data_IF_937190624374
#
_entry.id   IF_937190624374
#
_cell.length_a   1.000
_cell.length_b   1.000
_cell.length_c   1.000
_cell.angle_alpha   90.00
_cell.angle_beta   90.00
_cell.angle_gamma   90.00
#
_symmetry.space_group_name_H-M   'P 1'
#
loop_
_entity.id
_entity.type
_entity.pdbx_description
1 polymer ?
#
# COMPACT_ATOMS: atom_id res chain seq x y z
N UNK A 1 15.46 1.74 9.95
CA UNK A 1 14.93 0.75 8.96
C UNK A 1 13.59 0.60 9.67
N UNK A 2 12.51 0.74 8.53
CA UNK A 2 11.01 0.03 9.13
C UNK A 2 11.44 -1.59 8.94
N UNK A 3 11.17 -1.85 10.07
CA UNK A 3 11.90 -3.57 10.29
C UNK A 3 11.33 -4.43 8.88
N UNK A 4 12.05 -5.03 8.07
CA UNK A 4 12.45 -5.52 7.24
C UNK A 4 11.19 -6.86 7.04
N UNK A 5 10.44 -7.62 8.09
CA UNK A 5 9.56 -8.77 8.54
C UNK A 5 8.26 -7.79 8.28
N UNK A 6 7.50 -6.83 8.59
CA UNK A 6 6.42 -6.13 9.20
C UNK A 6 6.04 -4.92 8.41
N UNK A 7 4.79 -5.28 8.21
CA UNK A 7 3.80 -4.04 7.32
C UNK A 7 3.07 -3.30 8.82
N UNK A 8 3.21 -1.43 8.32
CA UNK A 8 2.76 -0.86 9.36
C UNK A 8 1.98 -0.29 8.59
N UNK A 9 0.15 -0.56 8.55
CA UNK A 9 -0.57 0.65 8.27
C UNK A 9 -0.74 1.62 9.33
N UNK A 10 -0.26 2.81 8.70
CA UNK A 10 -0.01 4.02 9.54
C UNK A 10 -1.62 4.75 9.90
N UNK A 11 -2.46 4.74 8.81
CA UNK A 11 -4.16 5.27 8.89
C UNK A 11 -4.92 3.92 7.74
N UNK A 12 -6.41 4.07 7.96
CA UNK A 12 -6.91 3.04 7.46
C UNK A 12 -8.28 4.20 7.45
N UNK A 13 -9.05 3.55 6.14
CA UNK A 13 -10.56 3.84 6.86
C UNK A 13 -11.27 2.75 5.65
N UNK A 14 -12.33 2.32 6.55
CA UNK A 14 -12.98 2.99 7.69
C UNK A 14 -11.36 2.36 9.05
N UNK A 15 -11.72 3.10 9.98
CA UNK A 15 -10.82 2.77 11.11
C UNK A 15 -10.85 1.30 11.40
N UNK A 16 -10.04 0.20 11.95
CA UNK A 16 -9.84 -0.62 12.33
C UNK A 16 -8.86 -0.83 13.87
N UNK A 17 -9.24 -2.14 14.36
CA UNK A 17 -8.42 -2.22 15.72
C UNK A 17 -6.89 -2.30 15.92
N UNK A 18 -6.10 -1.49 16.10
CA UNK A 18 -4.83 -1.56 15.58
C UNK A 18 -3.83 -2.48 15.67
N UNK A 19 -4.26 -3.71 16.53
CA UNK A 19 -4.00 -4.95 16.30
C UNK A 19 -3.71 -5.67 14.59
N UNK A 20 -4.83 -4.76 13.90
CA UNK A 20 -5.06 -5.40 12.48
C UNK A 20 -3.81 -3.99 11.72
N UNK A 21 -3.53 -3.42 12.24
CA UNK A 21 -2.76 -2.27 11.30
C UNK A 21 -1.25 -3.10 10.91
N UNK A 22 -1.06 -4.47 11.41
CA UNK A 22 0.46 -5.10 11.25
C UNK A 22 0.24 -6.52 11.10
N UNK A 23 0.95 -6.50 9.48
CA UNK A 23 0.80 -7.78 8.81
C UNK A 23 2.33 -8.05 8.39
N UNK A 24 2.90 -9.54 8.45
CA UNK A 24 3.80 -9.99 7.78
C UNK A 24 4.05 -9.36 6.05
N UNK A 25 5.24 -8.43 6.40
CA UNK A 25 5.16 -7.79 4.80
C UNK A 25 5.21 -8.61 3.09
N UNK A 26 5.69 -9.71 3.59
CA UNK A 26 5.21 -10.96 2.23
C UNK A 26 3.95 -11.08 2.24
N UNK A 27 3.00 -10.62 3.35
CA UNK A 27 1.46 -10.78 2.80
C UNK A 27 0.23 -10.61 2.84
N UNK A 28 1.04 -9.23 2.29
CA UNK A 28 0.59 -8.09 2.24
C UNK A 28 0.74 -7.38 0.62
N UNK A 29 -0.45 -7.55 -0.59
CA UNK A 29 -0.08 -6.23 -1.69
C UNK A 29 0.52 -4.99 -1.78
N UNK A 30 0.36 -4.38 -0.46
CA UNK A 30 0.70 -2.91 -0.36
C UNK A 30 2.42 -2.87 -0.44
N UNK A 31 2.74 -4.35 -0.19
CA UNK A 31 4.69 -4.37 -0.14
C UNK A 31 5.07 -4.33 -1.53
N UNK A 32 3.93 -4.99 -2.35
CA UNK A 32 4.67 -5.37 -4.15
C UNK A 32 4.10 -3.93 -4.36
N UNK A 33 3.27 -2.88 -4.21
CA UNK A 33 3.38 -1.80 -4.64
C UNK A 33 4.51 -1.11 -4.20
N UNK A 34 5.20 -1.55 -3.17
CA UNK A 34 6.91 -0.23 -2.55
C UNK A 34 7.67 -0.63 -3.62
N UNK A 35 7.83 -1.71 -4.40
CA UNK A 35 8.78 -2.23 -5.03
C UNK A 35 8.30 -2.09 -6.70
N UNK A 36 7.20 -2.20 -6.87
CA UNK A 36 6.40 -0.86 -8.21
C UNK A 36 6.90 0.55 -8.54
N UNK A 37 7.57 0.69 -9.73
CA UNK A 37 8.03 2.04 -9.83
C UNK A 37 6.32 2.45 -10.34
N UNK A 38 5.36 2.19 -10.16
CA UNK A 38 3.96 2.79 -10.89
C UNK A 38 3.04 1.99 -10.18
N UNK A 39 1.39 2.64 -10.34
CA UNK A 39 0.74 2.29 -9.81
C UNK A 39 -0.11 0.87 -10.17
N UNK A 40 -0.25 0.23 -9.08
CA UNK A 40 -0.44 -1.26 -9.08
C UNK A 40 -2.12 -1.43 -9.02
N UNK A 41 -2.86 -1.80 -10.32
CA UNK A 41 -3.75 -2.16 -10.38
C UNK A 41 -4.27 -3.78 -10.54
N UNK A 42 -4.88 -4.00 -9.70
CA UNK A 42 -4.81 -5.98 -9.60
C UNK A 42 -6.86 -5.99 -9.55
N UNK A 43 -7.23 -6.33 -10.36
CA UNK A 43 -8.70 -6.28 -10.51
C UNK A 43 -9.22 -7.72 -10.63
N UNK A 44 -8.56 -8.67 -9.62
CA UNK A 44 -8.64 -10.06 -9.83
C UNK A 44 -7.27 -10.77 -9.06
N UNK A 45 -7.24 -10.44 -8.21
CA UNK A 45 -6.34 -10.91 -7.20
C UNK A 45 -6.03 -12.75 -6.68
N UNK A 46 -7.28 -13.01 -7.05
CA UNK A 46 -7.57 -14.85 -6.83
C UNK A 46 -6.97 -15.37 -8.08
N UNK A 47 -6.55 -14.64 -9.65
CA UNK A 47 -6.31 -14.96 -10.59
C UNK A 47 -4.75 -14.62 -10.97
N UNK A 48 -4.18 -13.80 -10.29
CA UNK A 48 -3.01 -13.48 -9.96
C UNK A 48 -1.82 -14.53 -9.68
N UNK A 49 -0.89 -14.70 -9.47
CA UNK A 49 0.22 -15.71 -9.28
C UNK A 49 1.02 -15.24 -8.29
N UNK A 50 1.22 -13.81 -8.12
CA UNK A 50 1.86 -13.14 -7.00
C UNK A 50 1.16 -12.98 -5.36
N UNK A 51 -0.22 -13.07 -5.84
CA UNK A 51 -1.25 -12.41 -5.02
C UNK A 51 -2.25 -13.71 -4.22
N UNK A 52 -2.49 -14.06 -5.42
CA UNK A 52 -3.67 -15.70 -5.09
C UNK A 52 -3.42 -16.75 -4.24
N UNK A 53 -2.03 -16.76 -3.49
CA UNK A 53 -1.54 -17.49 -2.30
C UNK A 53 -1.52 -16.85 -1.28
N UNK A 54 -1.75 -15.54 -0.81
CA UNK A 54 -1.31 -14.54 0.22
C UNK A 54 -3.03 -14.73 0.96
N UNK A 55 -3.07 -14.59 2.28
CA UNK A 55 -4.24 -14.98 3.24
C UNK A 55 -5.29 -13.89 2.98
N UNK A 56 -4.66 -12.47 2.92
CA UNK A 56 -5.57 -11.69 2.41
C UNK A 56 -6.82 -11.65 1.39
N UNK A 57 -6.21 -12.61 0.20
CA UNK A 57 -6.75 -12.74 -0.55
C UNK A 57 -7.46 -14.21 -0.40
N UNK A 58 -7.02 -15.28 0.21
CA UNK A 58 -7.64 -16.61 0.02
C UNK A 58 -9.05 -16.57 1.23
N UNK A 59 -8.26 -15.95 2.50
CA UNK A 59 -9.11 -15.85 3.88
C UNK A 59 -10.24 -14.58 3.67
N UNK A 60 -10.03 -13.81 3.79
CA UNK A 60 -10.64 -12.20 3.53
C UNK A 60 -11.19 -12.28 2.50
N UNK A 61 -10.61 -12.84 1.30
CA UNK A 61 -11.84 -12.95 0.05
C UNK A 61 -11.69 -11.36 -0.48
N UNK A 62 -10.18 -11.00 -0.78
CA UNK A 62 -10.10 -9.22 -1.62
C UNK A 62 -10.18 -9.72 -2.59
N UNK A 63 -11.39 -8.85 -3.58
CA UNK A 63 -11.41 -9.03 -4.89
C UNK A 63 -10.53 -7.90 -6.02
N UNK A 64 -10.51 -6.69 -5.31
CA UNK A 64 -10.00 -5.52 -6.22
C UNK A 64 -8.61 -5.34 -4.84
N UNK A 65 -7.89 -4.70 -5.90
CA UNK A 65 -7.13 -3.99 -5.21
C UNK A 65 -6.36 -2.71 -6.50
N UNK A 66 -5.95 -1.27 -5.84
CA UNK A 66 -5.37 -0.44 -6.25
C UNK A 66 -4.42 -0.01 -4.97
N UNK A 67 -3.28 0.54 -5.44
CA UNK A 67 -2.01 0.77 -4.52
C UNK A 67 -1.11 1.72 -5.21
N UNK A 68 -0.88 2.97 -5.27
CA UNK A 68 -0.21 3.88 -5.71
C UNK A 68 1.01 4.19 -4.36
N UNK A 69 2.00 4.18 -5.47
CA UNK A 69 3.42 4.27 -4.07
C UNK A 69 3.06 5.98 -3.85
N UNK A 70 3.89 5.90 -2.64
CA UNK A 70 4.02 7.37 -2.09
C UNK A 70 5.66 7.69 -2.25
N UNK A 71 5.75 8.56 -2.43
CA UNK A 71 7.40 9.49 -2.61
C UNK A 71 7.55 10.65 -1.95
N UNK A 72 9.03 10.27 -1.29
CA UNK A 72 9.47 11.52 -0.10
C UNK A 72 10.27 12.52 -1.58
N UNK A 73 10.23 13.73 -0.91
CA UNK A 73 10.96 14.82 -1.62
C UNK A 73 12.07 15.09 -2.56
N UNK A 74 12.61 13.75 -2.11
CA UNK A 74 13.81 13.37 -2.67
C UNK A 74 14.04 11.87 -3.46
N UNK A 75 12.37 11.54 -4.05
CA UNK A 75 12.20 10.65 -4.77
C UNK A 75 12.19 9.31 -4.12
N UNK A 76 12.68 8.85 -3.13
CA UNK A 76 12.37 7.93 -2.12
C UNK A 76 10.73 7.43 -2.29
N UNK A 77 10.93 5.98 -2.85
CA UNK A 77 9.40 5.02 -2.36
C UNK A 77 9.75 4.66 -0.88
N UNK A 78 8.66 5.71 0.06
CA UNK A 78 8.32 5.46 1.23
C UNK A 78 7.10 4.91 2.09
N UNK A 79 6.15 4.61 1.12
CA UNK A 79 5.18 4.43 1.66
C UNK A 79 4.10 3.98 0.05
N UNK A 80 3.16 3.33 0.24
CA UNK A 80 2.33 3.27 -0.53
C UNK A 80 0.60 3.40 0.14
N UNK A 81 -0.24 4.79 -0.88
CA UNK A 81 -1.41 4.51 -0.64
C UNK A 81 -2.42 3.34 -1.15
N UNK A 82 -3.84 2.42 -0.26
CA UNK A 82 -3.85 1.42 -1.02
C UNK A 82 -5.40 1.58 -0.62
N UNK A 83 -5.84 1.05 -1.76
CA UNK A 83 -7.51 0.71 -1.63
C UNK A 83 -7.76 -0.59 -2.20
N UNK A 84 -8.58 -1.64 -1.34
CA UNK A 84 -9.17 -2.60 -1.39
C UNK A 84 -10.53 -2.55 -1.20
N UNK A 85 -11.03 -4.20 -1.96
CA UNK A 85 -12.60 -4.56 -2.14
C UNK A 85 -12.72 -5.59 -2.22
N UNK A 86 -13.79 -6.09 -1.35
CA UNK A 86 -14.40 -7.74 -1.34
C UNK A 86 -15.60 -7.56 -2.86
N UNK A 87 -15.78 -6.45 -3.58
CA UNK A 87 -16.81 -6.96 -4.74
C UNK A 87 -15.83 -6.65 -5.87
N UNK A 88 -16.12 -7.08 -6.75
CA UNK A 88 -15.35 -7.27 -7.75
C UNK A 88 -15.43 -5.91 -8.89
N UNK A 89 -14.33 -5.49 -8.94
CA UNK A 89 -14.30 -4.39 -10.12
C UNK A 89 -13.96 -4.16 -11.16
N UNK A 90 -14.30 -4.03 -12.45
CA UNK A 90 -13.97 -4.16 -13.32
C UNK A 90 -12.33 -3.15 -14.47
N UNK A 91 -12.36 -2.49 -13.51
CA UNK A 91 -11.66 -1.29 -13.99
C UNK A 91 -11.51 0.15 -13.00
N UNK A 92 -10.48 0.73 -12.62
CA UNK A 92 -10.84 1.92 -12.12
C UNK A 92 -10.85 3.05 -12.93
N UNK A 93 -11.56 4.12 -12.61
CA UNK A 93 -12.08 4.95 -13.58
C UNK A 93 -10.74 6.14 -13.91
N UNK A 94 -10.52 6.93 -14.81
CA UNK A 94 -9.56 7.60 -15.06
C UNK A 94 -9.46 8.97 -13.73
N UNK A 95 -10.93 9.43 -13.70
CA UNK A 95 -10.95 10.61 -12.63
C UNK A 95 -10.84 9.65 -11.14
N UNK A 96 -10.83 8.49 -11.03
CA UNK A 96 -10.51 7.57 -9.79
C UNK A 96 -8.90 7.36 -9.18
N UNK A 97 -8.34 7.46 -10.30
CA UNK A 97 -6.75 6.73 -10.67
C UNK A 97 -6.26 8.15 -10.59
N UNK A 98 -7.03 9.36 -11.24
CA UNK A 98 -5.86 10.77 -10.46
C UNK A 98 -6.35 11.37 -9.51
N UNK A 99 -7.23 11.02 -9.05
CA UNK A 99 -7.63 11.31 -7.23
C UNK A 99 -6.65 10.39 -6.58
N UNK A 100 -6.23 9.13 -7.04
CA UNK A 100 -5.55 8.48 -5.72
C UNK A 100 -4.03 8.85 -5.92
N UNK A 101 -3.76 9.06 -7.08
CA UNK A 101 -2.25 9.85 -7.62
C UNK A 101 -1.99 10.89 -6.96
N UNK A 102 -2.97 11.66 -7.00
CA UNK A 102 -2.87 12.85 -6.24
C UNK A 102 -2.81 13.19 -5.36
N UNK A 103 -3.81 12.34 -4.40
CA UNK A 103 -3.69 11.79 -2.68
C UNK A 103 -1.88 11.42 -2.32
N UNK A 104 -1.00 10.41 -3.14
CA UNK A 104 -0.25 9.52 -2.89
C UNK A 104 0.85 10.83 -2.79
N UNK A 105 0.94 11.53 -4.46
CA UNK A 105 1.89 13.12 -4.15
C UNK A 105 1.86 13.80 -3.14
N UNK A 106 0.38 13.76 -1.97
CA UNK A 106 -0.39 14.69 -1.08
C UNK A 106 1.21 14.24 0.19
N UNK A 107 0.24 12.77 0.26
CA UNK A 107 0.82 12.36 1.38
C UNK A 107 2.27 12.39 1.11
N UNK A 108 2.89 11.84 0.08
CA UNK A 108 4.36 11.84 0.06
C UNK A 108 5.34 13.09 0.56
N UNK A 109 4.56 14.47 0.52
CA UNK A 109 4.81 15.86 1.08
C UNK A 109 4.57 15.92 2.51
N UNK A 110 3.72 14.94 3.15
CA UNK A 110 3.39 14.93 4.12
C UNK A 110 4.27 13.69 5.42
N UNK A 111 4.78 13.40 4.87
CA UNK A 111 5.77 12.08 4.98
C UNK A 111 7.20 12.42 5.13
N UNK A 112 7.50 13.56 6.13
CA UNK A 112 8.75 13.64 6.30
C UNK A 112 9.76 12.43 6.42
N UNK A 113 10.77 12.45 6.21
CA UNK A 113 11.82 11.85 6.92
C UNK A 113 11.67 12.40 8.11
N UNK A 114 11.88 11.22 9.15
CA UNK A 114 12.04 11.52 10.68
C UNK A 114 13.46 11.94 10.27
N UNK A 115 14.38 12.98 10.67
CA UNK A 115 15.56 12.96 10.76
C UNK A 115 15.98 12.11 12.12
N UNK A 116 16.41 10.87 11.19
CA UNK A 116 17.43 10.43 12.53
C UNK A 116 18.57 11.19 12.66
N UNK A 117 18.60 11.90 13.71
CA UNK A 117 19.73 12.57 14.21
C UNK A 117 20.90 11.56 14.40
N UNK A 118 21.73 11.68 13.79
CA UNK A 118 23.14 10.96 13.43
C UNK A 118 23.63 10.42 14.72
N UNK A 119 24.12 9.01 15.45
CA UNK A 119 24.54 9.44 16.37
C UNK A 119 25.56 9.66 16.70
N UNK A 120 25.64 10.68 17.70
CA UNK A 120 26.39 11.56 18.32
C UNK A 120 27.95 10.63 18.71
N UNK A 121 28.84 11.09 18.11
CA UNK A 121 30.09 10.17 18.39
C UNK A 121 30.72 9.47 19.45
#
# INVERSE_FOLDING_TARGET
MVGEDTLHAVGTFPQRPPEMNMAPRTENMCAHTIYADKPLVVKNPQRDMRFAQMAIIKDAGVKFYAGFPIRAPDGAIVASLCTSDFKPHDNISTKEYATMETLAKLAGKLVAPRQLAAPAH
#
